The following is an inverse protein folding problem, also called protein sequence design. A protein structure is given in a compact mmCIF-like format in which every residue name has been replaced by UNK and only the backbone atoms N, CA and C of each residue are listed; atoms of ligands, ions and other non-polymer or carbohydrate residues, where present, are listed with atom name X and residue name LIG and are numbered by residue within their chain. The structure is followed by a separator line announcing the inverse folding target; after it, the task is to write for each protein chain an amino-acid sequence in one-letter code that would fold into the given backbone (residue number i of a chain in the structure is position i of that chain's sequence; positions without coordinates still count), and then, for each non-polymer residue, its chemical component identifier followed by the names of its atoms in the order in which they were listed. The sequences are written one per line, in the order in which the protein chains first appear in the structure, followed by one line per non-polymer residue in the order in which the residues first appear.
data_IF_425949335029
#
_entry.id   IF_425949335029
#
_cell.length_a   1.000
_cell.length_b   1.000
_cell.length_c   1.000
_cell.angle_alpha   90.00
_cell.angle_beta   90.00
_cell.angle_gamma   90.00
#
_symmetry.space_group_name_H-M   'P 1'
#
loop_
_entity.id
_entity.type
_entity.pdbx_description
1 polymer ?
#
# COMPACT_ATOMS: atom_id res chain seq x y z
N UNK A 1 -3.26 -5.98 2.53
CA UNK A 1 -3.91 -4.89 2.32
C UNK A 1 -5.43 -4.18 2.75
N UNK A 2 -6.01 -3.25 2.93
CA UNK A 2 -7.89 -4.17 3.23
C UNK A 2 -8.34 -2.91 2.54
N UNK A 3 -8.59 -3.52 1.22
CA UNK A 3 -9.23 -2.89 -0.41
C UNK A 3 -10.18 -1.61 -0.18
N UNK A 4 -11.06 -2.26 0.78
CA UNK A 4 -12.19 -0.85 0.52
C UNK A 4 -11.15 0.50 1.50
N UNK A 5 -10.58 0.04 2.17
CA UNK A 5 -9.76 1.43 2.46
C UNK A 5 -9.21 2.17 2.07
N UNK A 6 -8.17 1.18 1.07
CA UNK A 6 -7.74 2.08 -0.32
C UNK A 6 -8.15 2.55 -0.98
N UNK A 7 -9.35 1.79 -1.06
CA UNK A 7 -10.16 2.67 -2.83
C UNK A 7 -10.21 3.71 -2.07
N UNK A 8 -10.88 3.98 -1.06
CA UNK A 8 -11.35 5.36 -0.64
C UNK A 8 -10.59 6.54 -0.94
N UNK A 9 -9.38 6.32 -0.32
CA UNK A 9 -8.13 7.19 -0.21
C UNK A 9 -7.29 7.00 -2.09
N UNK A 10 -7.96 6.58 -2.54
CA UNK A 10 -7.70 6.93 -3.78
C UNK A 10 -7.60 8.00 -5.48
N UNK A 11 -7.07 8.67 -5.69
CA UNK A 11 -7.00 9.96 -6.06
C UNK A 11 -7.10 10.05 -7.59
N UNK A 12 -6.91 8.34 -8.42
CA UNK A 12 -7.01 8.67 -9.66
C UNK A 12 -7.29 7.15 -10.18
N UNK A 13 -8.43 6.04 -9.08
CA UNK A 13 -8.55 4.64 -10.13
C UNK A 13 -9.00 5.18 -11.22
N UNK A 14 -8.58 3.93 -12.08
CA UNK A 14 -8.73 3.23 -13.70
C UNK A 14 -9.93 2.31 -14.11
N UNK A 15 -10.29 2.58 -14.92
CA UNK A 15 -11.16 1.26 -15.48
C UNK A 15 -10.73 0.87 -16.38
N UNK A 16 -10.27 -0.41 -17.01
CA UNK A 16 -9.66 -0.63 -18.08
C UNK A 16 -10.68 -1.45 -18.96
N UNK A 17 -11.06 -1.15 -20.02
CA UNK A 17 -11.85 -2.00 -20.83
C UNK A 17 -11.66 -2.03 -22.39
N UNK A 18 -11.75 -3.05 -23.21
CA UNK A 18 -11.77 -2.75 -24.64
C UNK A 18 -10.38 -2.32 -25.01
N UNK A 19 -9.22 -1.86 -23.92
CA UNK A 19 -8.15 -1.70 -24.34
C UNK A 19 -8.26 -0.08 -23.91
N UNK A 20 -9.13 0.59 -23.80
CA UNK A 20 -9.51 2.38 -23.15
C UNK A 20 -9.10 1.84 -21.71
N UNK A 21 -8.61 3.18 -21.48
CA UNK A 21 -8.24 3.37 -19.78
C UNK A 21 -9.13 4.66 -19.57
N UNK A 22 -10.30 4.06 -18.36
CA UNK A 22 -11.31 5.45 -18.07
C UNK A 22 -10.75 6.01 -16.98
N UNK A 23 -10.79 7.45 -16.91
CA UNK A 23 -10.46 7.32 -15.05
C UNK A 23 -11.97 7.58 -15.14
N UNK A 24 -11.50 6.90 -13.09
CA UNK A 24 -12.51 6.46 -12.20
C UNK A 24 -12.86 7.86 -11.44
N UNK A 25 -14.14 8.14 -10.69
CA UNK A 25 -13.99 8.63 -9.24
C UNK A 25 -15.73 7.48 -8.34
N UNK A 26 -14.93 7.25 -7.36
CA UNK A 26 -15.51 6.45 -6.03
C UNK A 26 -17.26 7.40 -5.87
N UNK A 27 -18.13 7.23 -6.25
CA UNK A 27 -19.65 7.41 -5.58
C UNK A 27 -19.73 7.44 -4.09
N UNK A 28 -20.04 6.08 -4.04
CA UNK A 28 -20.18 4.95 -3.17
C UNK A 28 -19.72 3.83 -2.91
N UNK A 29 -19.47 3.51 -1.48
CA UNK A 29 -19.25 1.95 -1.21
C UNK A 29 -20.36 1.67 -0.41
N UNK A 30 -21.50 0.41 -0.88
CA UNK A 30 -22.31 0.02 0.00
C UNK A 30 -21.83 -0.83 1.36
N UNK A 31 -22.75 -0.38 2.87
CA UNK A 31 -22.30 -0.39 3.85
C UNK A 31 -22.38 -2.12 3.69
N UNK A 32 -23.10 -2.65 3.48
CA UNK A 32 -23.45 -4.50 3.41
C UNK A 32 -21.97 -4.88 2.38
N UNK A 33 -21.64 -6.06 3.34
CA UNK A 33 -20.66 -7.04 2.74
C UNK A 33 -21.83 -8.63 2.88
N UNK A 34 -21.73 -8.77 1.44
CA UNK A 34 -22.34 -10.10 0.78
C UNK A 34 -21.21 -11.31 1.25
N UNK A 35 -21.75 -12.24 2.78
CA UNK A 35 -20.73 -12.99 2.98
C UNK A 35 -20.81 -14.30 2.34
N UNK A 36 -21.51 -14.77 1.34
CA UNK A 36 -20.74 -15.68 0.74
C UNK A 36 -19.34 -15.76 0.03
N UNK A 37 -19.32 -14.42 -0.81
CA UNK A 37 -18.37 -13.90 -1.59
C UNK A 37 -17.47 -12.70 -0.49
N UNK A 38 -17.64 -12.12 0.30
CA UNK A 38 -17.21 -11.24 1.11
C UNK A 38 -16.93 -9.83 -0.14
N UNK A 39 -17.46 -9.33 -0.54
CA UNK A 39 -17.63 -8.85 -1.28
C UNK A 39 -18.31 -7.61 -1.40
N UNK A 40 -17.80 -6.08 -1.36
CA UNK A 40 -18.74 -5.04 -1.35
C UNK A 40 -18.77 -3.99 -2.60
N UNK A 41 -19.85 -3.92 -2.35
CA UNK A 41 -20.54 -3.29 -3.83
C UNK A 41 -19.87 -1.45 -4.18
N UNK A 42 -19.07 -0.93 -5.16
CA UNK A 42 -18.46 0.38 -5.10
C UNK A 42 -19.59 0.20 -6.43
N UNK A 43 -19.82 2.11 -6.38
CA UNK A 43 -19.90 2.88 -7.61
C UNK A 43 -19.18 4.18 -7.79
N UNK A 44 -18.86 3.70 -9.22
CA UNK A 44 -18.22 4.74 -9.53
C UNK A 44 -18.59 5.52 -10.76
N UNK A 45 -18.31 6.76 -10.79
CA UNK A 45 -18.55 7.78 -12.00
C UNK A 45 -17.33 7.21 -13.32
N UNK A 46 -17.92 7.12 -14.24
CA UNK A 46 -16.94 7.19 -15.31
C UNK A 46 -16.77 8.64 -16.05
N UNK A 47 -15.57 8.47 -16.66
CA UNK A 47 -15.39 10.06 -17.60
C UNK A 47 -16.24 9.88 -18.77
N UNK A 48 -16.66 11.09 -19.12
CA UNK A 48 -17.96 11.39 -19.78
C UNK A 48 -17.10 10.71 -21.18
N UNK A 49 -16.09 11.09 -21.50
CA UNK A 49 -15.54 10.30 -23.03
C UNK A 49 -14.97 8.62 -22.88
N UNK A 50 -15.70 7.95 -21.63
CA UNK A 50 -15.79 6.60 -21.91
C UNK A 50 -16.86 5.93 -22.25
N UNK A 51 -17.10 5.25 -22.98
CA UNK A 51 -18.37 4.69 -23.76
C UNK A 51 -17.99 3.02 -23.20
N UNK A 52 -18.54 3.08 -21.70
CA UNK A 52 -18.15 1.64 -21.19
C UNK A 52 -19.51 0.95 -20.49
N UNK A 53 -20.81 1.58 -21.19
CA UNK A 53 -22.07 0.93 -20.99
C UNK A 53 -21.99 -0.84 -21.37
N UNK A 54 -22.11 -1.36 -20.38
CA UNK A 54 -22.04 -2.81 -20.47
C UNK A 54 -20.97 -3.65 -20.84
N UNK A 55 -19.84 -3.21 -20.55
CA UNK A 55 -18.68 -3.69 -20.81
C UNK A 55 -17.93 -4.24 -19.74
N UNK A 56 -17.01 -5.31 -19.62
CA UNK A 56 -16.36 -5.65 -18.38
C UNK A 56 -15.06 -5.30 -18.32
N UNK A 57 -14.38 -5.43 -17.34
CA UNK A 57 -13.13 -4.89 -17.59
C UNK A 57 -12.43 -5.05 -15.91
N UNK A 58 -11.02 -4.00 -15.57
CA UNK A 58 -10.31 -4.25 -14.48
C UNK A 58 -10.67 -3.11 -13.87
N UNK A 59 -10.94 -2.86 -12.48
CA UNK A 59 -10.50 -1.72 -11.67
C UNK A 59 -9.51 -1.57 -11.23
N UNK A 60 -8.58 -0.37 -11.68
CA UNK A 60 -6.76 -0.79 -10.88
C UNK A 60 -7.12 0.87 -10.08
N UNK A 61 -6.08 0.94 -8.98
CA UNK A 61 -6.41 1.96 -8.18
C UNK A 61 -4.53 1.76 -7.57
N UNK A 62 -4.48 2.99 -6.99
CA UNK A 62 -2.85 2.60 -6.28
C UNK A 62 -3.11 2.99 -4.56
N UNK A 63 -3.20 2.58 -3.66
CA UNK A 63 -3.36 3.09 -2.27
C UNK A 63 -1.97 4.25 -1.79
N UNK A 64 -2.45 5.13 -1.47
CA UNK A 64 -1.60 6.45 -1.25
C UNK A 64 -0.90 6.37 -0.45
N UNK A 65 -0.58 5.31 1.13
CA UNK A 65 0.12 5.31 1.82
C UNK A 65 1.26 4.62 1.12
N UNK A 66 2.33 5.15 1.68
CA UNK A 66 3.96 4.87 1.45
C UNK A 66 4.12 3.32 2.30
N UNK A 67 4.61 2.51 1.05
CA UNK A 67 4.69 0.68 1.61
C UNK A 67 6.22 0.76 1.64
N UNK A 68 6.76 -0.43 2.39
CA UNK A 68 8.33 -1.03 2.13
C UNK A 68 8.14 -2.22 2.03
N UNK A 69 9.05 -2.83 1.25
CA UNK A 69 9.00 -4.17 1.10
C UNK A 69 9.19 -4.99 1.73
N UNK A 70 8.88 -6.03 1.96
CA UNK A 70 8.82 -7.25 2.98
C UNK A 70 9.94 -7.45 2.84
N UNK A 71 11.07 -7.42 2.34
CA UNK A 71 12.51 -8.17 2.00
C UNK A 71 13.17 -7.02 2.77
N UNK A 72 12.74 -5.78 3.46
CA UNK A 72 13.45 -4.38 4.20
C UNK A 72 12.95 -4.78 5.41
N UNK A 73 11.74 -5.87 5.83
CA UNK A 73 12.06 -6.33 6.87
C UNK A 73 12.53 -6.74 7.84
N UNK A 74 12.91 -6.91 9.33
CA UNK A 74 13.30 -7.60 9.90
C UNK A 74 13.07 -7.22 11.28
N UNK A 75 13.26 -8.64 12.16
CA UNK A 75 12.95 -8.90 12.96
C UNK A 75 13.75 -8.39 14.30
N UNK A 76 13.02 -8.09 15.02
CA UNK A 76 13.91 -7.77 16.95
C UNK A 76 13.12 -7.75 17.55
N UNK A 77 13.49 -9.12 18.76
CA UNK A 77 12.64 -9.33 19.42
C UNK A 77 11.33 -9.80 19.24
N UNK A 78 9.95 -9.43 19.67
CA UNK A 78 8.99 -9.57 19.20
C UNK A 78 8.51 -8.88 18.68
N UNK A 79 9.26 -7.96 17.99
CA UNK A 79 8.62 -6.69 16.40
C UNK A 79 9.42 -7.17 15.57
N UNK A 80 8.37 -6.85 14.39
CA UNK A 80 9.11 -6.48 12.68
C UNK A 80 9.01 -4.84 12.94
N UNK A 81 10.32 -4.66 12.01
CA UNK A 81 10.48 -3.30 11.31
C UNK A 81 11.19 -3.08 10.35
N UNK A 82 12.17 -2.03 10.55
CA UNK A 82 12.78 -1.76 9.60
C UNK A 82 14.06 -0.89 10.14
N UNK A 83 15.29 -0.91 9.22
CA UNK A 83 16.63 -0.38 9.66
C UNK A 83 16.49 1.53 8.81
N UNK A 84 16.73 2.36 9.39
CA UNK A 84 16.88 3.34 8.99
C UNK A 84 17.99 4.29 9.29
N UNK A 85 19.07 5.20 8.24
CA UNK A 85 20.06 5.82 8.79
C UNK A 85 19.46 7.25 9.10
N UNK A 86 19.88 7.37 10.67
CA UNK A 86 19.66 8.58 11.72
C UNK A 86 21.16 8.56 12.38
N UNK A 87 21.60 10.48 11.63
CA UNK A 87 22.67 10.50 12.16
C UNK A 87 24.13 10.03 11.77
N UNK A 88 24.41 9.21 10.82
CA UNK A 88 25.43 8.32 10.15
C UNK A 88 25.03 6.61 11.62
N UNK A 89 24.19 6.55 12.03
CA UNK A 89 23.90 5.23 12.73
C UNK A 89 22.96 4.88 12.09
N UNK A 90 22.50 3.24 12.57
CA UNK A 90 21.41 2.38 11.88
C UNK A 90 20.07 2.30 13.32
N UNK A 91 19.27 2.94 12.91
CA UNK A 91 18.14 3.01 14.03
C UNK A 91 16.89 1.92 13.15
N UNK A 92 16.29 0.89 14.57
CA UNK A 92 15.46 0.36 14.15
C UNK A 92 14.08 0.82 14.32
N UNK A 93 13.26 1.19 13.21
CA UNK A 93 12.24 1.43 13.51
C UNK A 93 11.03 0.23 13.62
N UNK A 94 9.99 -0.20 14.58
CA UNK A 94 9.05 -1.18 14.75
C UNK A 94 7.86 -0.26 13.60
N UNK A 95 7.63 -1.75 13.21
CA UNK A 95 6.19 -1.18 12.47
C UNK A 95 5.02 -1.97 13.17
N UNK A 96 4.51 -1.56 14.18
CA UNK A 96 2.92 -2.33 14.50
C UNK A 96 2.07 -2.32 13.45
N UNK A 97 1.56 -4.29 13.30
CA UNK A 97 0.89 -4.66 11.97
C UNK A 97 1.40 -5.23 10.93
N UNK A 98 2.83 -4.82 11.09
CA UNK A 98 3.64 -5.18 10.07
C UNK A 98 3.66 -7.32 10.02
N UNK A 99 3.44 -7.65 9.02
CA UNK A 99 3.37 -9.05 8.97
C UNK A 99 4.53 -9.58 7.92
N UNK A 100 5.32 -11.04 8.17
CA UNK A 100 6.08 -11.85 7.65
C UNK A 100 6.19 -11.85 6.41
N UNK A 101 6.91 -11.56 5.27
CA UNK A 101 6.68 -11.60 3.61
C UNK A 101 5.45 -10.85 2.68
N UNK A 102 5.08 -9.76 4.20
CA UNK A 102 4.19 -8.61 3.46
C UNK A 102 4.84 -7.40 3.29
N UNK A 103 4.25 -6.74 2.39
CA UNK A 103 4.67 -5.00 1.92
C UNK A 103 4.21 -4.47 3.43
N UNK A 104 5.30 -3.61 4.20
CA UNK A 104 4.37 -2.66 5.15
C UNK A 104 4.05 -1.65 4.98
N UNK A 105 2.75 -0.88 5.50
CA UNK A 105 2.53 0.67 5.69
C UNK A 105 3.73 1.04 6.46
N UNK A 106 4.55 2.40 5.94
CA UNK A 106 5.50 3.06 7.02
C UNK A 106 4.70 4.82 6.74
N UNK A 107 4.70 4.97 8.01
CA UNK A 107 4.80 6.95 8.36
C UNK A 107 5.89 7.14 8.63
N UNK A 108 6.68 7.34 7.36
CA UNK A 108 8.15 7.89 7.38
C UNK A 108 8.08 9.09 6.64
N UNK A 109 8.78 10.07 6.72
CA UNK A 109 9.34 10.95 5.62
C UNK A 109 9.57 10.64 4.60
N UNK A 110 9.62 11.14 3.07
CA UNK A 110 9.91 10.57 2.01
C UNK A 110 11.43 10.32 1.59
N UNK A 111 11.90 11.51 2.33
CA UNK A 111 13.71 11.54 2.33
C UNK A 111 14.26 10.31 3.57
N UNK A 112 13.26 9.66 3.97
CA UNK A 112 14.24 8.65 4.43
C UNK A 112 15.19 7.76 4.54
N UNK A 113 16.24 7.95 4.64
CA UNK A 113 17.13 6.52 4.50
C UNK A 113 17.20 5.18 4.47
N UNK A 114 16.50 4.46 4.25
CA UNK A 114 16.43 3.40 4.11
C UNK A 114 17.98 2.60 4.12
N UNK A 115 18.20 1.21 5.11
CA UNK A 115 18.97 0.50 4.44
C UNK A 115 18.08 -1.12 4.14
N UNK A 116 18.76 -0.64 2.67
CA UNK A 116 18.65 -2.14 2.10
C UNK A 116 19.38 -2.94 1.77
N UNK A 117 20.19 -3.18 2.60
CA UNK A 117 21.31 -3.98 2.26
C UNK A 117 22.32 -4.53 3.83
N UNK A 118 22.45 -6.01 3.93
CA UNK A 118 23.24 -5.84 5.36
C UNK A 118 21.97 -5.49 6.38
N UNK A 119 20.98 -5.58 6.06
CA UNK A 119 19.44 -5.34 7.56
C UNK A 119 19.80 -6.05 8.11
N UNK A 120 19.82 -7.58 8.07
CA UNK A 120 19.71 -8.51 9.03
C UNK A 120 21.24 -8.44 10.41
N UNK A 121 22.01 -8.16 9.71
CA UNK A 121 23.18 -8.06 10.71
C UNK A 121 23.26 -6.86 11.58
N UNK A 122 22.62 -5.97 10.93
CA UNK A 122 22.44 -4.66 11.96
C UNK A 122 22.19 -4.58 12.72
N UNK A 123 22.85 -3.99 14.31
CA UNK A 123 22.28 -3.55 15.48
C UNK A 123 21.75 -2.49 16.05
N UNK A 124 21.03 -2.19 16.69
CA UNK A 124 20.01 -0.76 17.17
C UNK A 124 21.13 0.31 17.32
N UNK A 125 21.79 1.19 16.78
CA UNK A 125 22.65 2.43 17.42
C UNK A 125 23.69 1.96 17.03
N UNK A 126 23.79 1.00 16.00
CA UNK A 126 25.58 0.40 15.05
C UNK A 126 25.83 1.80 14.28
N UNK A 127 27.03 2.06 13.92
CA UNK A 127 27.51 3.24 13.10
C UNK A 127 27.51 2.58 11.69
N UNK A 128 26.85 3.40 10.82
CA UNK A 128 26.45 3.21 9.13
C UNK A 128 28.25 4.07 8.98
N UNK A 129 28.65 2.99 7.51
CA UNK A 129 30.05 3.70 6.98
C UNK A 129 29.59 4.61 5.92
#
# INVERSE_FOLDING_TARGET
VDDVASLRRATQPVFETQGQRCPVRLLRLAGTITAPARTQEARLALSASCSAVGAEGRLLWQDSRTHVPAALLVRRAQALGLFVRQDGKARFVPLPGAQEGQSAQVDLPLDTALVVRGQNALQDGQALP
#
